data_IF_209040651348
#
_entry.id   IF_209040651348
#
_cell.length_a   1.000
_cell.length_b   1.000
_cell.length_c   1.000
_cell.angle_alpha   90.00
_cell.angle_beta   90.00
_cell.angle_gamma   90.00
#
_symmetry.space_group_name_H-M   'P 1'
#
loop_
_entity.id
_entity.type
_entity.pdbx_description
1 polymer ?
#
# COMPACT_ATOMS: atom_id res chain seq x y z
N UNK A 1 14.82 6.55 8.93
CA UNK A 1 14.44 5.60 9.98
C UNK A 1 13.64 5.11 9.49
N UNK A 2 13.97 3.54 9.76
CA UNK A 2 12.39 2.29 9.46
C UNK A 2 11.63 2.07 10.13
N UNK A 3 10.38 2.10 9.76
CA UNK A 3 9.52 1.39 10.35
C UNK A 3 8.97 0.19 10.13
N UNK A 4 8.94 -0.77 11.17
CA UNK A 4 8.02 -1.99 10.55
C UNK A 4 6.93 -2.66 11.08
N UNK A 5 5.77 -2.87 10.56
CA UNK A 5 4.52 -3.40 10.66
C UNK A 5 4.40 -4.61 10.08
N UNK A 6 3.49 -5.06 11.13
CA UNK A 6 2.81 -6.74 10.90
C UNK A 6 1.54 -6.56 10.16
N UNK A 7 1.36 -7.14 9.18
CA UNK A 7 0.31 -7.34 8.00
C UNK A 7 -0.85 -8.77 8.59
N UNK A 8 -0.03 -9.64 9.38
CA UNK A 8 -1.05 -10.78 9.07
C UNK A 8 -2.19 -10.70 9.96
N UNK A 9 -2.56 -9.98 10.79
CA UNK A 9 -3.65 -9.73 11.41
C UNK A 9 -5.18 -9.43 10.70
N UNK A 10 -4.57 -8.16 9.48
CA UNK A 10 -5.63 -7.67 8.72
C UNK A 10 -6.37 -8.83 7.93
N UNK A 11 -7.65 -9.58 8.98
CA UNK A 11 -8.58 -10.26 7.76
C UNK A 11 -8.44 -9.08 6.56
N UNK A 12 -9.38 -10.69 5.78
CA UNK A 12 -9.23 -10.68 4.21
C UNK A 12 -7.62 -9.57 3.28
N UNK A 13 -7.02 -9.67 4.15
CA UNK A 13 -5.50 -9.73 2.93
C UNK A 13 -4.91 -9.64 1.81
N UNK A 14 -5.35 -11.29 1.51
CA UNK A 14 -5.37 -11.73 0.20
C UNK A 14 -6.86 -11.45 -0.64
N UNK A 15 -8.09 -11.01 -0.14
CA UNK A 15 -8.73 -10.15 -1.11
C UNK A 15 -8.43 -8.83 -1.23
N UNK A 16 -8.11 -8.06 -0.57
CA UNK A 16 -7.73 -6.77 -0.84
C UNK A 16 -6.65 -6.38 -1.32
N UNK A 17 -5.66 -6.91 -1.93
CA UNK A 17 -4.86 -7.01 -3.21
C UNK A 17 -4.89 -7.61 -4.34
N UNK A 18 -6.53 -7.72 -4.46
CA UNK A 18 -6.61 -7.53 -6.06
C UNK A 18 -6.30 -6.65 -7.23
N UNK A 19 -6.38 -5.22 -6.58
CA UNK A 19 -6.27 -3.92 -7.41
C UNK A 19 -5.14 -3.28 -6.73
N UNK A 20 -4.62 -3.41 -5.34
CA UNK A 20 -3.46 -2.40 -4.71
C UNK A 20 -3.11 -3.33 -3.82
N UNK A 21 -1.69 -3.18 -3.14
CA UNK A 21 -1.75 -3.83 -1.92
C UNK A 21 -1.90 -3.11 -0.68
N UNK A 22 -2.57 -4.19 0.47
CA UNK A 22 -2.65 -2.97 1.11
C UNK A 22 -1.98 -1.79 1.96
N UNK A 23 -0.37 -2.44 1.84
CA UNK A 23 0.32 -1.59 2.25
C UNK A 23 0.07 -0.17 1.57
N UNK A 24 0.19 -0.03 0.49
CA UNK A 24 0.27 1.12 -0.28
C UNK A 24 -1.18 1.54 0.07
N UNK A 25 -2.81 0.91 0.79
CA UNK A 25 -2.92 1.82 0.77
C UNK A 25 -3.64 2.37 2.08
N UNK A 26 -2.55 1.89 3.04
CA UNK A 26 -2.24 2.41 4.55
C UNK A 26 -1.52 3.64 4.43
N UNK A 27 -0.20 3.77 3.63
CA UNK A 27 0.40 4.93 3.66
C UNK A 27 0.28 5.97 2.36
N UNK A 28 -0.65 5.47 1.85
CA UNK A 28 -0.98 6.12 0.27
C UNK A 28 -2.81 6.01 0.63
N UNK A 29 -3.37 7.46 0.07
CA UNK A 29 -4.82 7.91 0.71
C UNK A 29 -5.86 6.90 -0.64
N UNK A 30 -5.25 6.08 -0.91
CA UNK A 30 -5.99 5.14 -2.39
C UNK A 30 -7.09 4.37 -1.62
N UNK A 31 -8.25 4.91 -2.22
CA UNK A 31 -9.67 3.98 -1.74
C UNK A 31 -9.82 2.73 -2.62
N UNK A 32 -11.28 2.47 -2.34
CA UNK A 32 -11.48 1.19 -3.10
C UNK A 32 -12.13 1.94 -4.79
N UNK A 33 -11.87 0.49 -5.40
CA UNK A 33 -12.58 0.97 -6.78
C UNK A 33 -14.49 0.95 -6.74
N UNK A 34 -14.94 2.23 -7.05
CA UNK A 34 -16.19 2.47 -6.95
C UNK A 34 -16.95 2.62 -8.06
N UNK A 35 -17.93 2.00 -8.75
CA UNK A 35 -18.45 1.74 -10.14
C UNK A 35 -19.61 3.25 -9.79
N UNK A 36 -19.49 4.29 -10.78
CA UNK A 36 -19.91 5.41 -10.51
C UNK A 36 -20.85 5.66 -11.79
N UNK A 37 -22.19 5.77 -11.02
CA UNK A 37 -23.37 5.82 -12.17
C UNK A 37 -23.95 7.17 -12.15
N UNK A 38 -24.05 7.91 -12.96
CA UNK A 38 -24.41 9.31 -12.89
C UNK A 38 -25.61 9.23 -13.21
N UNK A 39 -26.63 9.89 -11.69
CA UNK A 39 -27.97 9.98 -12.04
C UNK A 39 -28.17 11.68 -12.23
N UNK A 40 -28.35 11.37 -13.81
CA UNK A 40 -28.80 12.54 -14.25
C UNK A 40 -28.84 12.35 -16.01
N UNK A 41 -29.07 13.94 -16.52
CA UNK A 41 -29.68 14.00 -17.97
C UNK A 41 -28.58 13.35 -19.06
N UNK A 42 -27.92 12.05 -18.98
CA UNK A 42 -27.02 11.24 -19.58
C UNK A 42 -25.88 11.33 -19.76
N UNK A 43 -25.58 12.80 -19.53
CA UNK A 43 -23.82 13.47 -20.35
C UNK A 43 -22.98 12.87 -19.70
N UNK A 44 -22.68 12.20 -18.49
CA UNK A 44 -21.89 11.47 -17.66
C UNK A 44 -22.13 10.32 -18.08
N UNK A 45 -21.05 9.49 -18.76
CA UNK A 45 -20.77 8.16 -18.77
C UNK A 45 -20.77 7.58 -16.90
N UNK A 46 -20.99 6.10 -16.72
CA UNK A 46 -20.95 5.06 -16.13
C UNK A 46 -19.44 4.91 -16.33
N UNK A 47 -18.35 5.15 -15.27
CA UNK A 47 -17.00 4.94 -14.74
C UNK A 47 -16.44 4.00 -13.83
N UNK A 48 -15.15 3.19 -13.88
CA UNK A 48 -14.79 3.23 -12.54
C UNK A 48 -14.12 4.00 -11.99
N UNK A 49 -14.14 4.79 -10.74
CA UNK A 49 -12.87 5.70 -10.13
C UNK A 49 -12.52 4.75 -8.80
N UNK A 50 -11.38 5.08 -8.64
CA UNK A 50 -10.75 5.22 -7.27
C UNK A 50 -10.59 6.54 -6.31
N UNK A 51 -11.78 6.55 -5.71
CA UNK A 51 -11.87 7.79 -5.04
C UNK A 51 -10.46 7.82 -3.76
N UNK A 52 -9.85 9.01 -3.28
CA UNK A 52 -9.20 9.30 -2.16
C UNK A 52 -9.79 8.81 -0.72
N UNK A 53 -9.06 7.65 -0.16
CA UNK A 53 -9.66 7.41 1.28
C UNK A 53 -8.56 7.98 2.17
N UNK A 54 -8.76 9.25 2.38
CA UNK A 54 -7.66 9.99 3.97
C UNK A 54 -7.85 9.47 5.19
N UNK A 55 -9.08 8.83 5.38
CA UNK A 55 -8.78 8.08 7.06
C UNK A 55 -10.04 6.69 6.97
N UNK A 56 -9.60 6.27 7.88
CA UNK A 56 -10.62 4.63 7.88
C UNK A 56 -10.82 4.98 9.37
N UNK A 57 -11.72 4.93 9.81
CA UNK A 57 -12.91 4.86 11.07
C UNK A 57 -12.87 3.73 11.66
N UNK A 58 -11.94 3.43 12.73
CA UNK A 58 -12.33 2.17 13.64
C UNK A 58 -13.72 1.65 14.17
N UNK A 59 -14.16 0.57 14.63
CA UNK A 59 -15.49 -0.03 15.01
C UNK A 59 -15.51 1.11 15.92
N UNK A 60 -14.40 1.37 17.26
CA UNK A 60 -14.43 2.21 18.00
C UNK A 60 -14.96 3.63 18.07
N UNK A 61 -14.80 4.26 16.74
CA UNK A 61 -14.90 5.40 16.52
C UNK A 61 -13.73 6.04 16.68
N UNK A 62 -12.60 5.48 16.47
CA UNK A 62 -11.25 5.98 16.27
C UNK A 62 -10.52 6.17 15.17
N UNK A 63 -10.23 7.28 14.84
CA UNK A 63 -9.96 7.88 13.29
C UNK A 63 -8.48 7.45 12.86
N UNK A 64 -8.30 6.38 11.72
CA UNK A 64 -6.63 6.21 11.46
C UNK A 64 -6.41 7.16 9.93
N UNK A 65 -5.41 7.70 9.87
CA UNK A 65 -5.45 8.67 8.89
C UNK A 65 -4.58 7.65 8.09
N UNK A 66 -4.63 7.69 6.47
CA UNK A 66 -4.18 6.92 5.40
C UNK A 66 -2.50 7.83 4.81
N UNK A 67 -2.76 8.87 5.03
CA UNK A 67 -1.96 10.21 4.08
C UNK A 67 -0.37 10.31 5.07
N UNK A 68 0.06 9.14 5.20
CA UNK A 68 1.03 8.81 5.85
C UNK A 68 2.42 9.54 5.17
N UNK A 69 2.52 9.18 3.91
CA UNK A 69 3.63 9.65 3.11
C UNK A 69 3.06 11.04 2.57
N UNK A 70 2.33 11.72 2.57
CA UNK A 70 1.74 13.10 1.95
C UNK A 70 2.20 13.77 3.51
N UNK A 71 2.22 13.52 4.92
CA UNK A 71 2.26 14.20 6.06
C UNK A 71 4.20 14.84 5.75
N UNK A 72 4.20 16.13 5.61
CA UNK A 72 5.67 16.07 5.70
C UNK A 72 6.47 15.97 7.02
N UNK A 73 5.50 15.70 8.43
CA UNK A 73 6.24 15.13 9.46
C UNK A 73 6.45 13.60 9.55
N UNK A 74 6.47 13.04 8.45
CA UNK A 74 6.80 11.50 7.60
C UNK A 74 7.91 11.97 6.92
N UNK A 75 8.35 13.16 6.85
CA UNK A 75 9.73 13.35 5.70
C UNK A 75 11.43 12.16 6.85
N UNK A 76 11.13 12.52 7.62
CA UNK A 76 11.76 11.62 7.96
C UNK A 76 12.47 10.04 8.14
N UNK A 77 11.29 9.37 7.75
CA UNK A 77 10.93 8.15 7.30
C UNK A 77 11.59 7.79 5.62
N UNK A 78 12.45 6.79 5.48
CA UNK A 78 12.54 6.34 4.61
C UNK A 78 11.74 5.59 3.36
N UNK A 79 11.34 4.68 4.54
CA UNK A 79 10.12 3.80 4.19
C UNK A 79 9.07 2.90 5.41
N UNK A 80 8.37 2.49 5.01
CA UNK A 80 7.73 1.12 5.90
C UNK A 80 8.31 -0.49 5.44
N UNK A 81 8.79 -1.02 6.71
CA UNK A 81 9.00 -2.55 6.23
C UNK A 81 7.53 -3.38 6.63
N UNK A 82 7.59 -4.51 6.35
CA UNK A 82 6.08 -5.35 6.63
C UNK A 82 6.55 -6.23 5.99
N UNK A 83 5.39 -7.24 7.22
CA UNK A 83 5.55 -8.88 6.82
C UNK A 83 4.26 -9.05 6.19
N UNK A 84 4.80 -9.76 5.18
CA UNK A 84 3.40 -9.83 3.93
C UNK A 84 2.43 -11.60 4.42
N UNK A 85 3.10 -12.07 5.36
CA UNK A 85 2.69 -13.33 5.98
C UNK A 85 2.13 -13.57 7.20
N UNK A 86 1.37 -14.59 7.49
CA UNK A 86 0.78 -14.68 9.08
C UNK A 86 1.81 -14.67 10.26
N UNK A 87 1.96 -13.59 11.42
CA UNK A 87 2.82 -14.29 12.70
C UNK A 87 2.93 -15.39 13.00
N UNK A 88 2.19 -16.71 12.55
CA UNK A 88 2.25 -17.79 12.89
C UNK A 88 3.14 -18.63 12.20
N UNK A 89 3.30 -18.16 11.02
CA UNK A 89 4.16 -18.39 10.09
C UNK A 89 5.55 -19.01 10.26
N UNK A 90 6.30 -20.26 11.35
CA UNK A 90 7.49 -20.63 11.39
C UNK A 90 8.43 -20.84 11.11
N UNK A 91 8.52 -20.67 9.36
CA UNK A 91 9.27 -20.48 8.45
C UNK A 91 9.28 -19.44 8.03
N UNK A 92 10.35 -17.96 8.65
CA UNK A 92 10.12 -16.69 8.01
C UNK A 92 10.86 -16.59 7.06
N UNK A 93 11.65 -16.31 6.30
CA UNK A 93 12.09 -15.71 5.00
C UNK A 93 11.94 -14.24 4.57
N UNK A 94 12.90 -13.77 4.66
CA UNK A 94 12.83 -12.13 4.35
C UNK A 94 12.84 -11.78 2.97
N UNK A 95 13.44 -12.80 1.84
CA UNK A 95 13.51 -12.78 0.73
C UNK A 95 12.22 -13.23 -0.12
N UNK A 96 11.19 -13.93 0.71
CA UNK A 96 9.88 -14.26 0.74
C UNK A 96 8.67 -13.12 1.11
N UNK A 97 8.61 -12.83 2.43
CA UNK A 97 7.85 -12.63 3.37
C UNK A 97 8.12 -10.91 3.40
N UNK A 98 8.89 -10.19 3.48
CA UNK A 98 9.55 -9.00 3.35
C UNK A 98 8.96 -7.94 2.81
N UNK A 99 8.25 -7.11 2.59
CA UNK A 99 7.51 -5.88 1.69
C UNK A 99 8.60 -4.21 2.69
N UNK A 100 8.84 -3.54 1.46
CA UNK A 100 9.18 -2.56 1.97
C UNK A 100 8.07 -1.81 0.74
N UNK A 101 7.64 -0.42 1.25
CA UNK A 101 7.05 0.84 0.84
C UNK A 101 8.48 1.66 1.32
N UNK A 102 8.91 2.60 -0.22
CA UNK A 102 9.37 3.69 -0.01
C UNK A 102 8.32 4.90 0.09
N UNK A 103 8.90 5.94 0.90
CA UNK A 103 8.58 6.95 1.30
C UNK A 103 9.22 7.72 0.14
N UNK A 104 8.53 8.69 -1.05
CA UNK A 104 9.16 9.41 -1.83
C UNK A 104 9.20 11.07 -1.08
N UNK A 105 8.89 11.28 -0.37
CA UNK A 105 8.98 12.71 0.59
C UNK A 105 10.46 12.11 1.35
N UNK A 106 11.12 11.43 1.44
CA UNK A 106 12.19 10.92 2.45
C UNK A 106 13.05 11.95 2.47
N UNK A 107 13.80 12.77 3.18
CA UNK A 107 15.00 13.76 3.70
C UNK A 107 16.34 12.64 3.40
N UNK A 108 16.13 11.45 3.83
CA UNK A 108 17.26 10.47 3.61
C UNK A 108 16.73 8.84 3.49
N UNK A 109 16.66 8.70 1.38
CA UNK A 109 15.44 7.56 0.88
C UNK A 109 16.51 7.12 0.64
N UNK A 110 16.01 5.13 1.61
CA UNK A 110 16.97 4.51 1.08
C UNK A 110 16.76 4.24 -0.24
N UNK A 111 18.10 3.81 -0.47
CA UNK A 111 18.44 3.30 -2.06
C UNK A 111 17.75 1.67 -2.38
N UNK A 112 17.24 1.77 -3.68
CA UNK A 112 16.41 0.35 -3.98
C UNK A 112 17.38 -0.35 -3.90
N UNK A 113 16.95 -1.76 -3.70
CA UNK A 113 17.53 -3.31 -3.81
C UNK A 113 18.36 -3.10 -2.73
N UNK A 114 18.48 -1.94 -1.41
CA UNK A 114 20.01 -2.27 -0.33
C UNK A 114 18.79 -3.07 0.51
N UNK A 115 17.58 -3.65 0.83
CA UNK A 115 17.13 -4.16 1.71
C UNK A 115 16.78 -5.83 0.77
N UNK A 116 17.28 -6.87 1.20
CA UNK A 116 16.62 -8.19 0.59
C UNK A 116 14.80 -8.23 0.45
N UNK A 117 14.24 -7.94 0.05
CA UNK A 117 12.89 -8.22 0.42
C UNK A 117 12.11 -8.62 -0.79
N UNK A 118 11.11 -9.46 -0.84
CA UNK A 118 10.65 -10.00 -1.87
C UNK A 118 9.85 -9.33 -2.58
N UNK A 119 9.40 -7.51 -2.33
CA UNK A 119 8.43 -6.81 -2.76
C UNK A 119 8.96 -5.27 -2.13
N UNK A 120 9.66 -4.47 -3.29
CA UNK A 120 9.41 -3.07 -3.11
C UNK A 120 8.83 -2.33 -3.72
N UNK A 121 8.13 -1.51 -3.37
CA UNK A 121 7.00 -0.88 -3.72
C UNK A 121 7.91 1.17 -3.58
N UNK A 122 7.26 2.03 -4.66
CA UNK A 122 7.47 3.47 -4.71
C UNK A 122 6.73 3.99 -5.83
N UNK A 123 6.00 5.21 -5.30
CA UNK A 123 5.36 6.27 -5.93
C UNK A 123 6.13 6.65 -6.77
N UNK A 124 5.99 7.15 -8.19
CA UNK A 124 6.51 8.22 -9.24
C UNK A 124 6.04 9.27 -8.56
N UNK A 125 7.07 10.31 -9.12
CA UNK A 125 6.34 12.12 -8.50
C UNK A 125 5.07 12.35 -9.51
N UNK A 126 4.47 11.33 -10.65
CA UNK A 126 3.19 11.57 -11.39
C UNK A 126 2.32 10.96 -10.34
N UNK A 127 2.73 9.91 -9.29
CA UNK A 127 1.65 9.39 -8.09
C UNK A 127 1.71 7.92 -9.10
N UNK A 128 2.40 7.58 -9.50
CA UNK A 128 1.76 6.03 -10.11
C UNK A 128 3.02 5.11 -9.51
N UNK A 129 2.28 3.99 -8.36
CA UNK A 129 2.46 3.19 -7.67
C UNK A 129 3.64 2.15 -8.70
N UNK A 130 4.53 2.08 -8.60
CA UNK A 130 5.84 0.85 -9.07
C UNK A 130 6.50 -0.14 -7.93
N UNK A 131 6.04 -0.93 -8.08
CA UNK A 131 6.95 -2.54 -7.37
C UNK A 131 8.03 -2.96 -8.68
N UNK A 132 8.74 -3.78 -7.92
CA UNK A 132 9.85 -4.76 -7.80
C UNK A 132 9.78 -6.11 -7.09
N UNK A 133 9.92 -6.91 -7.83
CA UNK A 133 9.32 -8.19 -6.98
C UNK A 133 8.00 -8.79 -6.66
N UNK A 134 7.75 -9.57 -5.84
CA UNK A 134 6.26 -10.10 -6.01
C UNK A 134 5.51 -9.56 -5.05
N UNK A 135 4.48 -8.60 -5.09
CA UNK A 135 3.67 -7.68 -4.14
C UNK A 135 2.71 -8.27 -3.70
N UNK A 136 2.03 -8.72 -4.42
CA UNK A 136 1.01 -9.75 -3.67
C UNK A 136 0.45 -11.21 -4.24
N UNK A 137 0.01 -12.18 -3.74
CA UNK A 137 -0.30 -13.19 -4.35
C UNK A 137 -0.92 -13.09 -5.05
N UNK A 138 -2.16 -12.03 -5.74
CA UNK A 138 -3.12 -12.27 -6.89
C UNK A 138 -2.66 -10.94 -7.34
N UNK A 139 -3.59 -10.87 -8.40
CA UNK A 139 -3.50 -9.90 -9.76
C UNK A 139 -2.41 -9.06 -10.30
N UNK A 140 -2.45 -7.72 -10.70
CA UNK A 140 -1.40 -6.98 -11.21
C UNK A 140 0.13 -7.03 -10.44
N UNK A 141 0.38 -7.52 -8.95
CA UNK A 141 1.17 -7.42 -8.52
C UNK A 141 1.83 -8.66 -7.68
N UNK A 142 1.44 -9.93 -8.56
CA UNK A 142 2.08 -11.09 -8.36
C UNK A 142 2.84 -11.46 -9.32
N UNK A 143 3.01 -10.60 -10.53
CA UNK A 143 4.30 -11.11 -11.15
C UNK A 143 5.38 -10.26 -11.19
N UNK A 144 6.95 -10.15 -10.97
CA UNK A 144 7.99 -9.51 -10.77
C UNK A 144 7.54 -9.07 -12.05
N UNK A 145 7.92 -7.16 -11.87
CA UNK A 145 8.58 -6.31 -12.30
C UNK A 145 9.61 -5.69 -12.44
#
# INVERSE_FOLDING_TARGET
>A
MLIAVGQGAIKDSDLHDMHHPLMAKAVFPIGEPVWMVPIGDGRQKTRVEVPRREEITKSNGAVVKTTLFLDPASSPLSGVMYARDHVHNLAWDAERDLGLIHNPSATTPLARGSIAACCEMWCTPRGILRHRGVCSRYGSYAKAR
#
